data_IF_419356322442
#
_entry.id   IF_419356322442
#
_cell.length_a   1.000
_cell.length_b   1.000
_cell.length_c   1.000
_cell.angle_alpha   90.00
_cell.angle_beta   90.00
_cell.angle_gamma   90.00
#
_symmetry.space_group_name_H-M   'P 1'
#
loop_
_entity.id
_entity.type
_entity.pdbx_description
1 polymer ?
#
# COMPACT_ATOMS: atom_id res chain seq x y z
N UNK A 1 31.44 1.33 -0.90
CA UNK A 1 30.41 1.40 0.45
C UNK A 1 30.07 2.55 1.55
N UNK A 2 29.44 3.23 1.49
CA UNK A 2 28.90 3.76 2.81
C UNK A 2 28.29 2.95 3.80
N UNK A 3 28.68 2.58 4.62
CA UNK A 3 27.82 2.20 5.92
C UNK A 3 27.18 2.58 6.51
N UNK A 4 27.38 4.18 6.68
CA UNK A 4 26.98 4.95 7.58
C UNK A 4 25.76 5.68 8.13
N UNK A 5 25.20 5.27 6.80
CA UNK A 5 23.40 5.17 7.17
C UNK A 5 22.67 4.38 7.95
N UNK A 6 23.17 2.89 7.61
CA UNK A 6 22.81 1.59 8.11
C UNK A 6 23.11 1.40 9.54
N UNK A 7 24.55 1.82 9.49
CA UNK A 7 25.08 2.02 11.12
C UNK A 7 24.42 2.57 11.60
N UNK A 8 24.23 3.61 11.58
CA UNK A 8 22.83 4.83 12.36
C UNK A 8 21.81 4.06 12.68
N UNK A 9 21.11 3.61 11.87
CA UNK A 9 20.08 2.70 11.43
C UNK A 9 19.91 1.65 12.59
N UNK A 10 21.03 0.61 12.34
CA UNK A 10 21.28 -0.27 13.33
C UNK A 10 21.56 0.17 15.00
N UNK A 11 22.21 1.52 14.82
CA UNK A 11 22.77 1.91 16.33
C UNK A 11 21.22 2.21 17.09
N UNK A 12 20.36 2.88 16.00
CA UNK A 12 18.81 3.24 16.80
C UNK A 12 18.14 2.11 16.94
N UNK A 13 18.00 1.24 16.20
CA UNK A 13 17.36 0.02 16.90
C UNK A 13 17.72 -0.56 17.71
N UNK A 14 19.66 -0.89 18.04
CA UNK A 14 20.26 -1.60 19.16
C UNK A 14 19.95 -0.42 20.42
N UNK A 15 19.61 0.87 20.56
CA UNK A 15 19.77 1.26 21.46
C UNK A 15 18.01 1.44 21.78
N UNK A 16 17.50 1.27 21.15
CA UNK A 16 15.86 0.49 21.00
C UNK A 16 15.41 -0.76 22.09
N UNK A 17 16.07 -1.41 21.58
CA UNK A 17 16.08 -3.05 22.25
C UNK A 17 16.87 -2.96 23.37
N UNK A 18 18.16 -2.04 23.42
CA UNK A 18 18.59 -1.93 24.96
C UNK A 18 17.56 -1.34 26.12
N UNK A 19 16.61 -0.76 25.66
CA UNK A 19 16.12 0.53 26.41
C UNK A 19 14.62 -0.36 26.90
N UNK A 20 14.77 -1.18 25.33
CA UNK A 20 13.70 -2.95 25.71
C UNK A 20 13.90 -3.61 27.20
N UNK A 21 15.24 -4.38 27.07
CA UNK A 21 16.24 -4.70 27.94
C UNK A 21 15.41 -4.46 29.26
N UNK A 22 15.66 -3.23 29.47
CA UNK A 22 15.77 -2.36 30.78
C UNK A 22 15.03 -2.26 31.20
N UNK A 23 13.59 -1.93 30.55
CA UNK A 23 12.06 -1.71 30.91
C UNK A 23 11.56 -3.11 30.74
N UNK A 24 11.54 -3.68 30.19
CA UNK A 24 10.94 -5.64 30.59
C UNK A 24 10.00 -5.38 29.54
N UNK A 25 9.57 -6.82 29.21
CA UNK A 25 8.35 -7.04 27.89
C UNK A 25 7.28 -6.57 28.21
N UNK A 26 6.43 -6.38 29.81
CA UNK A 26 5.72 -6.44 30.30
C UNK A 26 4.88 -4.92 30.09
N UNK A 27 6.01 -4.12 30.06
CA UNK A 27 6.16 -2.34 29.93
C UNK A 27 6.39 -2.14 28.36
N UNK A 28 6.50 -2.82 27.42
CA UNK A 28 6.76 -2.57 26.19
C UNK A 28 5.48 -3.00 25.11
N UNK A 29 4.53 -4.47 26.03
CA UNK A 29 3.09 -4.52 25.31
C UNK A 29 2.42 -3.45 25.44
N UNK A 30 2.25 -2.68 26.80
CA UNK A 30 1.66 -2.14 27.36
C UNK A 30 1.76 -0.52 26.61
N UNK A 31 2.93 -0.54 26.20
CA UNK A 31 3.02 0.77 25.31
C UNK A 31 2.76 0.87 23.87
N UNK A 32 3.11 -0.49 23.16
CA UNK A 32 2.19 -1.09 22.04
C UNK A 32 0.82 -0.20 21.99
N UNK A 33 0.06 -1.37 22.88
CA UNK A 33 -1.36 -1.34 22.98
C UNK A 33 -2.01 0.24 23.26
N UNK A 34 -1.00 0.53 24.15
CA UNK A 34 -1.30 2.04 24.04
C UNK A 34 -1.46 3.20 22.64
N UNK A 35 -0.05 2.95 22.21
CA UNK A 35 0.32 3.59 20.84
C UNK A 35 -1.12 3.22 20.00
N UNK A 36 -1.01 1.68 19.69
CA UNK A 36 -2.62 1.09 18.63
C UNK A 36 -4.12 1.59 19.74
N UNK A 37 -4.06 1.91 20.65
CA UNK A 37 -5.26 2.69 21.03
C UNK A 37 -5.06 4.02 20.70
N UNK A 38 -4.07 4.78 20.68
CA UNK A 38 -3.92 6.21 19.96
C UNK A 38 -4.24 6.07 19.14
N UNK A 39 -3.87 5.06 17.89
CA UNK A 39 -3.99 5.35 16.13
C UNK A 39 -5.73 5.00 15.73
N UNK A 40 -5.95 4.00 16.50
CA UNK A 40 -7.23 4.12 16.54
C UNK A 40 -8.26 5.00 16.94
N UNK A 41 -8.25 5.90 17.49
CA UNK A 41 -9.17 7.13 17.97
C UNK A 41 -8.39 8.17 17.01
N UNK A 42 -7.08 8.38 16.58
CA UNK A 42 -6.68 9.12 15.83
C UNK A 42 -7.26 8.89 13.90
N UNK A 43 -7.64 7.85 13.67
CA UNK A 43 -8.24 6.87 12.34
C UNK A 43 -9.61 7.32 12.74
N UNK A 44 -10.45 7.31 14.14
CA UNK A 44 -11.55 7.44 14.11
C UNK A 44 -12.13 9.25 13.75
N UNK A 45 -11.20 10.08 14.48
CA UNK A 45 -11.40 11.35 14.41
C UNK A 45 -10.96 11.59 13.04
N UNK A 46 -9.90 11.19 12.01
CA UNK A 46 -10.41 11.78 10.94
C UNK A 46 -11.14 11.13 10.16
N UNK A 47 -11.81 9.97 10.14
CA UNK A 47 -12.74 10.08 9.91
C UNK A 47 -14.23 10.80 9.75
N UNK A 48 -14.43 11.59 11.07
CA UNK A 48 -15.08 13.09 11.29
C UNK A 48 -15.10 13.93 10.76
N UNK A 49 -13.81 14.15 10.84
CA UNK A 49 -13.43 15.76 10.91
C UNK A 49 -12.60 16.13 9.31
N UNK A 50 -12.24 15.06 8.87
CA UNK A 50 -11.43 15.08 7.24
C UNK A 50 -9.93 15.82 7.27
N UNK A 51 -9.42 16.51 8.64
CA UNK A 51 -8.86 17.25 8.80
C UNK A 51 -7.29 16.74 9.29
N UNK A 52 -6.03 16.34 8.81
CA UNK A 52 -4.86 15.79 8.54
C UNK A 52 -4.53 16.32 9.82
N UNK A 53 -4.35 17.69 10.43
CA UNK A 53 -3.58 18.03 11.41
C UNK A 53 -4.24 18.17 12.46
N UNK A 54 -5.71 18.04 12.77
CA UNK A 54 -6.25 17.69 13.98
C UNK A 54 -5.85 16.16 14.59
N UNK A 55 -6.14 15.51 13.12
CA UNK A 55 -6.12 13.80 13.47
C UNK A 55 -4.58 13.64 14.26
N UNK A 56 -3.45 14.61 13.52
CA UNK A 56 -1.86 14.35 13.94
C UNK A 56 -1.89 14.59 15.89
N UNK A 57 -2.12 16.49 15.70
CA UNK A 57 -2.69 16.10 16.80
C UNK A 57 -3.40 15.56 17.81
N UNK A 58 -4.72 14.97 17.98
CA UNK A 58 -5.43 14.02 18.52
C UNK A 58 -4.50 12.95 19.05
N UNK A 59 -3.43 12.42 17.88
CA UNK A 59 -3.17 11.28 17.86
C UNK A 59 -1.83 11.35 18.59
N UNK A 60 -0.95 12.59 19.11
CA UNK A 60 0.27 12.57 20.02
C UNK A 60 -0.36 13.00 21.56
N UNK A 61 -1.61 14.03 21.51
CA UNK A 61 -1.84 14.24 22.44
C UNK A 61 -2.66 12.81 22.98
N UNK A 62 -3.46 12.49 22.57
CA UNK A 62 -4.41 11.31 23.13
C UNK A 62 -2.89 10.60 24.06
N UNK A 63 -1.71 10.09 22.87
CA UNK A 63 -0.51 8.99 23.11
C UNK A 63 -0.04 9.72 24.47
N UNK A 64 0.33 10.71 24.45
CA UNK A 64 1.02 11.35 25.63
C UNK A 64 0.04 11.05 27.00
N UNK A 65 -1.32 11.82 26.64
CA UNK A 65 -2.54 11.43 28.35
C UNK A 65 -2.48 9.94 28.93
N UNK A 66 -2.06 8.92 27.72
CA UNK A 66 -2.75 7.29 27.87
C UNK A 66 -1.06 7.45 28.47
N UNK A 67 -0.12 7.48 27.96
CA UNK A 67 1.23 7.28 28.45
C UNK A 67 1.31 7.97 30.24
N UNK A 68 0.88 8.97 29.84
CA UNK A 68 0.84 9.54 31.70
C UNK A 68 -0.14 8.73 32.71
N UNK A 69 -1.06 8.80 32.59
CA UNK A 69 -2.14 7.51 33.06
C UNK A 69 -1.44 6.13 32.94
N UNK A 70 -1.02 5.80 32.63
CA UNK A 70 -0.11 4.53 32.17
C UNK A 70 0.61 4.57 33.82
N UNK A 71 1.85 5.42 33.41
CA UNK A 71 2.89 5.63 34.07
C UNK A 71 1.60 6.05 36.07
N UNK A 72 0.83 6.68 35.58
CA UNK A 72 0.20 6.61 36.70
C UNK A 72 -0.25 5.59 37.55
N UNK A 73 -0.66 5.16 36.96
CA UNK A 73 -1.12 3.61 37.64
C UNK A 73 -0.30 2.83 37.92
N UNK A 74 0.80 2.60 37.19
CA UNK A 74 2.05 1.93 37.60
C UNK A 74 2.70 2.35 38.79
N UNK A 75 2.47 3.73 38.96
CA UNK A 75 3.09 4.18 40.03
C UNK A 75 2.49 3.90 41.31
N UNK A 76 1.42 3.92 41.17
CA UNK A 76 0.05 3.87 42.64
C UNK A 76 -0.30 2.38 42.84
N UNK A 77 -0.25 1.20 41.77
CA UNK A 77 -1.11 -0.11 42.18
C UNK A 77 0.57 -0.82 42.44
N UNK A 78 1.31 -0.89 41.77
CA UNK A 78 3.04 -1.50 42.34
C UNK A 78 3.66 -0.81 43.16
N UNK A 79 3.11 -0.94 43.82
CA UNK A 79 3.65 -0.86 45.66
C UNK A 79 4.49 -2.37 45.52
N UNK A 80 5.56 -2.19 45.92
CA UNK A 80 6.85 -3.06 46.19
C UNK A 80 6.37 -4.46 45.52
N UNK A 81 5.84 -4.69 44.13
CA UNK A 81 5.91 -5.82 43.92
C UNK A 81 7.27 -6.77 42.86
N UNK A 82 7.47 -7.34 43.67
CA UNK A 82 8.48 -9.01 43.57
C UNK A 82 9.56 -9.26 43.17
N UNK A 83 10.64 -9.86 43.85
CA UNK A 83 11.98 -9.58 43.20
C UNK A 83 11.65 -10.57 41.86
N UNK A 84 12.62 -9.82 40.63
CA UNK A 84 13.30 -10.36 39.41
C UNK A 84 13.61 -11.98 39.61
N UNK A 85 13.10 -13.17 40.04
CA UNK A 85 13.14 -14.26 39.89
C UNK A 85 13.06 -15.21 38.30
N UNK A 86 12.80 -14.51 37.67
CA UNK A 86 12.62 -14.95 36.00
C UNK A 86 13.28 -14.19 35.10
N UNK A 87 14.67 -13.90 35.11
CA UNK A 87 15.38 -13.42 34.67
C UNK A 87 15.55 -12.95 33.37
N UNK A 88 15.76 -14.01 32.53
CA UNK A 88 16.10 -14.19 30.80
C UNK A 88 14.76 -13.77 30.33
N UNK A 89 13.45 -14.63 30.22
CA UNK A 89 12.58 -14.46 29.08
C UNK A 89 12.42 -13.05 28.86
N UNK A 90 11.75 -12.34 30.37
CA UNK A 90 10.96 -10.95 30.08
C UNK A 90 11.48 -9.75 29.49
N UNK A 91 13.39 -10.03 29.77
CA UNK A 91 13.77 -8.96 29.09
C UNK A 91 14.81 -9.32 27.75
N UNK A 92 14.75 -10.80 27.38
CA UNK A 92 14.82 -11.10 25.98
C UNK A 92 13.91 -11.06 25.37
N UNK A 93 12.56 -10.67 25.41
CA UNK A 93 11.19 -10.86 24.54
C UNK A 93 11.43 -9.00 24.50
N UNK A 94 12.00 -8.34 26.00
CA UNK A 94 12.18 -6.58 26.18
C UNK A 94 13.05 -6.28 25.07
N UNK A 95 14.28 -7.02 24.28
CA UNK A 95 15.07 -6.65 23.49
C UNK A 95 14.15 -6.61 22.31
N UNK A 96 13.83 -7.78 22.21
CA UNK A 96 12.73 -8.07 20.85
C UNK A 96 11.62 -7.25 20.40
N UNK A 97 10.98 -6.96 21.25
CA UNK A 97 9.83 -5.78 21.47
C UNK A 97 10.75 -4.44 21.31
N UNK A 98 11.50 -4.01 22.34
CA UNK A 98 12.38 -2.96 22.18
C UNK A 98 12.53 -2.75 20.38
N UNK A 99 13.01 -3.86 20.00
CA UNK A 99 14.17 -3.76 19.04
C UNK A 99 13.38 -3.48 17.50
N UNK A 100 11.67 -4.53 17.22
CA UNK A 100 10.96 -4.28 16.67
C UNK A 100 10.16 -3.05 16.67
N UNK A 101 10.06 -2.06 17.92
CA UNK A 101 9.72 -1.21 17.83
C UNK A 101 10.45 0.10 17.57
N UNK A 102 11.75 0.09 17.61
CA UNK A 102 13.11 0.75 17.15
C UNK A 102 12.99 0.53 15.52
N UNK A 103 12.86 -0.74 14.88
CA UNK A 103 12.44 -1.20 13.51
C UNK A 103 11.44 0.26 12.67
N UNK A 104 10.54 -0.38 13.59
CA UNK A 104 9.25 0.41 12.90
C UNK A 104 9.18 2.07 13.12
N UNK A 105 9.49 2.63 13.95
CA UNK A 105 10.14 3.89 13.79
C UNK A 105 11.09 4.22 13.05
N UNK A 106 12.28 3.43 12.33
CA UNK A 106 13.38 3.55 11.62
C UNK A 106 12.32 3.46 10.38
N UNK A 107 11.68 2.61 10.05
CA UNK A 107 10.99 2.39 8.75
C UNK A 107 10.10 3.85 8.26
N UNK A 108 9.36 4.12 9.10
CA UNK A 108 8.24 5.17 9.26
C UNK A 108 9.30 6.65 8.94
N UNK A 109 10.53 7.42 9.48
CA UNK A 109 11.21 7.84 9.37
C UNK A 109 11.80 7.98 7.80
N UNK A 110 12.21 6.24 7.56
CA UNK A 110 12.84 6.23 5.65
C UNK A 110 11.55 6.43 4.71
N UNK A 111 10.41 5.99 5.32
CA UNK A 111 9.15 6.21 4.09
C UNK A 111 8.85 7.94 4.56
N UNK A 112 8.88 8.85 5.58
CA UNK A 112 9.12 9.77 5.39
C UNK A 112 9.43 10.59 4.85
N UNK A 113 11.31 10.18 4.72
CA UNK A 113 12.40 10.77 3.74
C UNK A 113 12.08 9.95 2.00
N UNK A 114 11.50 9.01 2.47
CA UNK A 114 11.34 8.80 0.84
C UNK A 114 10.07 9.53 0.08
N UNK A 115 9.14 10.49 1.32
CA UNK A 115 8.12 11.21 0.12
C UNK A 115 9.07 12.38 0.26
N UNK A 116 10.67 12.74 -0.05
CA UNK A 116 10.83 14.22 0.00
C UNK A 116 11.30 14.11 -1.11
N UNK A 117 10.79 15.34 -2.12
CA UNK A 117 11.36 15.37 -3.49
C UNK A 117 12.77 15.44 -3.39
N UNK A 118 13.45 14.75 -5.27
CA UNK A 118 14.37 14.39 -5.48
C UNK A 118 15.13 15.96 -4.92
N UNK A 119 14.89 16.77 -5.68
CA UNK A 119 15.06 17.87 -5.51
C UNK A 119 15.69 18.79 -4.36
N UNK A 120 14.59 18.50 -3.00
CA UNK A 120 15.37 18.24 -1.95
C UNK A 120 16.50 17.52 -1.00
N UNK A 121 16.35 16.30 -1.48
CA UNK A 121 17.52 15.71 -1.27
C UNK A 121 19.04 16.11 -2.10
N UNK A 122 18.59 16.49 -3.37
CA UNK A 122 19.62 16.89 -4.58
C UNK A 122 20.78 18.50 -3.45
N UNK A 123 19.65 19.01 -2.63
CA UNK A 123 20.32 20.36 -1.83
C UNK A 123 20.90 19.70 -0.80
N UNK A 124 20.88 18.67 -0.51
CA UNK A 124 21.78 18.06 0.81
C UNK A 124 22.89 16.88 -0.16
N UNK A 125 23.63 17.01 -0.81
CA UNK A 125 24.40 15.99 -1.62
C UNK A 125 25.04 15.08 -0.79
N UNK A 126 25.46 15.20 0.78
CA UNK A 126 25.85 13.94 1.56
C UNK A 126 24.78 12.98 2.05
N UNK A 127 23.64 13.93 2.25
CA UNK A 127 22.35 12.78 2.65
C UNK A 127 21.85 11.78 1.20
N UNK A 128 22.07 12.39 -0.19
CA UNK A 128 21.64 11.88 -1.43
C UNK A 128 22.21 10.26 -1.16
N UNK A 129 23.53 10.51 -1.27
CA UNK A 129 24.54 9.89 -1.27
C UNK A 129 24.49 8.45 -0.23
N UNK A 130 24.19 8.42 1.09
CA UNK A 130 23.77 7.99 2.11
C UNK A 130 22.59 7.30 1.90
N UNK A 131 21.73 7.21 1.55
CA UNK A 131 20.33 7.16 1.25
C UNK A 131 20.78 6.02 0.12
N UNK A 132 21.15 6.46 -1.33
CA UNK A 132 21.42 5.61 -2.57
C UNK A 132 22.29 4.87 -2.19
N UNK A 133 23.74 4.46 -0.91
CA UNK A 133 24.20 3.44 -1.05
C UNK A 133 23.47 2.76 0.43
N UNK A 134 22.56 2.92 0.91
CA UNK A 134 21.78 2.27 2.39
C UNK A 134 21.00 0.88 1.26
N UNK A 135 21.35 -0.41 1.86
CA UNK A 135 20.90 -1.72 1.94
C UNK A 135 19.22 -1.26 2.75
N UNK A 136 19.35 -0.94 3.49
CA UNK A 136 17.92 -0.85 4.47
C UNK A 136 17.13 0.20 3.29
N UNK A 137 17.64 1.25 3.37
CA UNK A 137 16.50 1.89 2.43
C UNK A 137 16.09 1.87 1.60
N UNK A 138 17.12 1.33 0.61
CA UNK A 138 16.66 0.62 -0.93
C UNK A 138 15.28 -0.34 -0.75
N UNK A 139 15.77 -1.38 0.39
CA UNK A 139 14.74 -2.43 0.98
C UNK A 139 13.41 -1.47 0.99
N UNK A 140 13.65 -1.09 1.75
CA UNK A 140 12.46 -0.89 2.68
C UNK A 140 11.13 0.22 1.79
N UNK A 141 12.09 1.51 0.94
CA UNK A 141 11.29 2.43 0.42
C UNK A 141 10.26 2.13 -0.79
N UNK A 142 10.72 0.81 -1.72
CA UNK A 142 9.36 0.61 -2.77
C UNK A 142 8.60 -0.15 -2.14
N UNK A 143 8.61 -0.62 -0.96
CA UNK A 143 7.01 -0.78 0.08
C UNK A 143 6.42 0.00 0.93
N UNK A 144 6.61 1.59 0.71
CA UNK A 144 6.58 2.72 1.42
C UNK A 144 4.53 2.29 1.31
N UNK A 145 4.10 2.27 2.18
CA UNK A 145 2.76 2.07 2.28
C UNK A 145 1.99 3.93 2.18
N UNK A 146 2.89 5.00 2.72
CA UNK A 146 2.49 6.05 2.77
C UNK A 146 2.55 6.70 0.98
N UNK A 147 3.13 6.08 -0.27
CA UNK A 147 2.75 6.11 -1.11
C UNK A 147 1.47 5.51 -2.17
N UNK A 148 1.32 4.98 -1.29
CA UNK A 148 -0.46 4.10 -1.71
C UNK A 148 -1.83 5.24 -1.39
N UNK A 149 -1.00 6.52 -0.56
CA UNK A 149 -2.09 7.07 0.09
C UNK A 149 -1.99 8.30 -0.85
N UNK A 150 -2.93 8.71 -1.65
CA UNK A 150 -3.72 9.43 -2.68
C UNK A 150 -3.41 10.95 -2.15
N UNK A 151 -3.53 11.53 -1.13
CA UNK A 151 -2.97 12.72 -0.80
C UNK A 151 -1.39 12.98 -1.09
N UNK A 152 -0.92 11.78 -0.57
CA UNK A 152 1.07 11.84 -0.14
C UNK A 152 1.46 12.18 -1.96
N UNK A 153 0.85 11.10 -2.98
CA UNK A 153 0.85 11.21 -4.34
C UNK A 153 0.64 12.35 -4.36
N UNK A 154 -0.09 12.97 -4.81
CA UNK A 154 -0.68 14.12 -4.95
C UNK A 154 0.70 15.08 -4.61
N UNK A 155 0.76 15.73 -2.99
CA UNK A 155 1.92 16.55 -2.09
C UNK A 155 2.74 16.28 -3.14
N UNK A 156 3.61 14.83 -3.18
CA UNK A 156 4.61 14.48 -4.07
C UNK A 156 4.74 15.28 -5.42
N UNK A 157 4.08 14.87 -5.96
CA UNK A 157 3.73 15.39 -7.69
C UNK A 157 3.86 17.17 -7.77
N UNK A 158 2.79 17.89 -6.23
CA UNK A 158 3.07 19.28 -6.77
C UNK A 158 4.16 19.50 -6.18
N UNK A 159 5.20 19.05 -5.13
CA UNK A 159 6.44 18.76 -4.64
C UNK A 159 7.37 19.79 -5.86
N UNK A 160 6.92 18.40 -6.66
CA UNK A 160 8.08 17.99 -8.08
C UNK A 160 7.49 18.96 -9.34
N UNK A 161 6.56 19.26 -9.16
CA UNK A 161 5.89 20.66 -9.84
C UNK A 161 6.82 21.81 -9.34
N UNK A 162 6.39 21.91 -8.77
CA UNK A 162 6.96 23.55 -7.93
C UNK A 162 8.17 23.47 -8.00
N UNK A 163 9.12 22.16 -8.01
CA UNK A 163 10.75 22.28 -8.27
C UNK A 163 10.86 22.69 -9.59
N UNK A 164 10.05 22.71 -10.93
CA UNK A 164 10.37 22.89 -12.01
C UNK A 164 10.97 21.50 -12.86
N UNK A 165 10.65 20.34 -11.91
CA UNK A 165 10.70 19.08 -12.92
C UNK A 165 9.74 18.75 -13.40
N UNK A 166 9.72 18.41 -14.85
CA UNK A 166 8.28 17.69 -15.24
C UNK A 166 8.30 16.52 -14.81
N UNK A 167 7.11 16.70 -14.68
CA UNK A 167 6.16 15.57 -13.53
C UNK A 167 6.19 14.01 -14.72
N UNK A 168 6.70 13.28 -13.88
CA UNK A 168 6.52 11.99 -14.78
C UNK A 168 5.14 12.09 -15.51
N UNK A 169 5.47 11.89 -17.03
CA UNK A 169 3.99 13.09 -17.46
C UNK A 169 3.27 11.99 -17.51
N UNK A 170 2.92 10.68 -17.79
CA UNK A 170 2.34 9.70 -17.22
C UNK A 170 1.24 9.77 -16.51
N UNK A 171 1.44 10.50 -14.93
CA UNK A 171 0.40 10.63 -13.91
C UNK A 171 -0.30 11.70 -14.16
N UNK A 172 0.32 12.60 -15.65
CA UNK A 172 -0.65 14.09 -15.50
C UNK A 172 -1.27 14.28 -16.81
N UNK A 173 -1.10 13.11 -17.94
CA UNK A 173 -1.72 13.08 -19.21
C UNK A 173 -2.95 12.78 -19.03
N UNK A 174 -3.27 11.73 -17.83
CA UNK A 174 -5.11 11.52 -17.40
C UNK A 174 -5.54 12.90 -16.53
N UNK A 175 -5.09 13.16 -15.77
CA UNK A 175 -5.67 14.46 -15.23
C UNK A 175 -5.65 15.42 -16.51
N UNK A 176 -7.29 15.67 -16.59
CA UNK A 176 -8.06 16.88 -17.75
C UNK A 176 -7.56 17.95 -16.86
N UNK A 177 -6.56 19.03 -17.23
CA UNK A 177 -5.99 20.01 -16.52
C UNK A 177 -7.12 20.98 -17.76
N UNK A 178 -7.68 20.22 -18.80
CA UNK A 178 -9.26 21.60 -18.56
C UNK A 178 -10.23 21.77 -17.69
N UNK A 179 -10.20 20.31 -17.05
CA UNK A 179 -10.98 20.52 -15.76
C UNK A 179 -10.72 21.29 -14.59
N UNK A 180 -9.77 20.60 -14.15
CA UNK A 180 -9.08 21.73 -13.51
C UNK A 180 -9.05 23.54 -13.66
N UNK A 181 -8.59 23.83 -14.52
CA UNK A 181 -8.54 24.56 -14.83
C UNK A 181 -9.94 25.66 -15.21
N UNK A 182 -11.38 25.41 -14.93
CA UNK A 182 -12.58 26.00 -14.92
C UNK A 182 -12.64 26.62 -13.46
N UNK A 183 -11.78 25.94 -12.66
CA UNK A 183 -11.75 26.78 -11.18
C UNK A 183 -11.01 28.30 -10.94
N UNK A 184 -11.71 28.88 -10.74
CA UNK A 184 -11.30 30.61 -11.00
C UNK A 184 -10.38 30.65 -9.98
N UNK A 185 -10.17 30.27 -8.84
CA UNK A 185 -9.41 30.09 -8.01
C UNK A 185 -7.96 29.59 -8.26
N UNK A 186 -7.99 28.44 -8.53
CA UNK A 186 -6.72 28.04 -9.92
C UNK A 186 -6.41 28.55 -10.73
N UNK A 187 -7.34 29.27 -11.52
CA UNK A 187 -6.87 30.40 -13.19
C UNK A 187 -6.18 31.97 -11.55
N UNK A 188 -6.80 32.08 -10.97
CA UNK A 188 -5.76 33.13 -10.43
C UNK A 188 -4.87 33.02 -9.17
N UNK A 189 -4.34 32.03 -9.14
CA UNK A 189 -3.09 31.83 -8.83
C UNK A 189 -1.85 31.36 -10.03
N UNK A 190 -2.42 30.82 -11.11
CA UNK A 190 -1.59 30.70 -12.10
C UNK A 190 -1.20 32.07 -12.78
N UNK A 191 -2.41 32.79 -12.69
CA UNK A 191 -2.05 34.10 -13.16
C UNK A 191 -1.31 35.31 -12.07
N UNK A 192 -1.08 35.17 -11.15
CA UNK A 192 -0.50 35.80 -10.21
C UNK A 192 1.30 35.73 -10.26
N UNK A 193 1.76 36.95 -10.71
CA UNK A 193 2.96 37.08 -10.77
C UNK A 193 4.36 36.61 -9.38
N UNK A 194 3.61 36.83 -8.48
CA UNK A 194 4.39 37.11 -7.14
C UNK A 194 4.54 35.53 -7.14
N UNK A 195 3.25 34.60 -7.41
CA UNK A 195 3.38 33.10 -7.03
C UNK A 195 4.37 31.99 -8.26
N UNK A 196 4.46 33.09 -9.81
CA UNK A 196 5.32 32.61 -10.92
C UNK A 196 6.59 32.79 -9.92
N UNK A 197 6.73 34.05 -9.85
CA UNK A 197 8.20 34.35 -9.32
C UNK A 197 8.53 33.00 -8.34
N UNK A 198 7.52 33.36 -6.90
CA UNK A 198 8.04 32.36 -6.03
C UNK A 198 8.20 30.75 -6.38
N UNK A 199 7.30 30.37 -7.70
CA UNK A 199 7.44 29.21 -7.73
C UNK A 199 8.79 29.10 -9.36
N UNK A 200 9.05 30.06 -9.75
CA UNK A 200 10.33 30.31 -10.46
C UNK A 200 11.69 30.04 -9.67
N UNK A 201 11.25 30.63 -8.32
CA UNK A 201 12.51 30.72 -7.34
C UNK A 201 12.47 29.65 -6.44
N UNK A 202 11.64 28.78 -6.24
CA UNK A 202 11.31 27.85 -4.98
C UNK A 202 11.20 28.14 -3.80
N UNK A 203 10.50 29.43 -3.69
CA UNK A 203 10.32 30.25 -2.33
C UNK A 203 8.84 29.28 -2.09
N UNK A 204 8.66 28.49 -1.40
CA UNK A 204 7.59 27.48 -1.05
C UNK A 204 6.73 28.37 0.31
N UNK A 205 7.94 28.62 1.33
CA UNK A 205 7.23 29.73 2.12
C UNK A 205 6.67 30.64 1.32
N UNK A 206 6.68 31.66 0.83
CA UNK A 206 5.94 32.48 -0.46
C UNK A 206 4.81 31.87 -0.66
N UNK A 207 4.88 31.04 -1.24
CA UNK A 207 4.33 30.04 -2.15
C UNK A 207 2.79 29.56 -0.97
N UNK A 208 3.52 28.84 0.27
CA UNK A 208 2.00 28.90 0.88
C UNK A 208 1.76 29.69 2.20
N UNK A 209 2.52 30.95 2.37
CA UNK A 209 1.39 31.61 3.03
C UNK A 209 0.82 32.47 2.23
N UNK A 210 0.73 32.82 0.85
CA UNK A 210 0.10 33.52 -0.03
C UNK A 210 -1.15 33.15 -0.38
N UNK A 211 -2.31 33.99 -0.11
CA UNK A 211 -3.65 33.84 0.53
C UNK A 211 -4.89 33.35 -0.11
N UNK A 212 -4.17 33.59 -1.52
CA UNK A 212 -4.69 32.66 -2.86
C UNK A 212 -4.54 31.18 -2.70
N UNK A 213 -3.42 30.79 -2.39
CA UNK A 213 -2.91 29.16 -2.47
C UNK A 213 -3.63 28.61 -1.19
N UNK A 214 -3.58 29.48 0.18
CA UNK A 214 -4.22 28.97 1.09
C UNK A 214 -5.63 29.06 0.96
N UNK A 215 -6.15 29.81 0.10
CA UNK A 215 -8.07 30.08 0.12
C UNK A 215 -8.24 29.09 -1.30
N UNK A 216 -7.50 28.54 -2.02
CA UNK A 216 -7.39 26.94 -3.09
C UNK A 216 -7.51 25.65 -2.26
N UNK A 217 -6.84 25.77 -1.66
CA UNK A 217 -6.32 24.75 -0.58
C UNK A 217 -7.78 24.44 0.47
N UNK A 218 -8.44 25.68 0.81
CA UNK A 218 -9.37 25.40 1.70
C UNK A 218 -10.48 25.52 0.72
N UNK A 219 -10.58 25.45 -0.81
CA UNK A 219 -11.60 25.67 -1.43
C UNK A 219 -12.11 24.01 -1.45
N UNK A 220 -13.32 23.51 -0.87
CA UNK A 220 -14.51 22.66 -1.30
C UNK A 220 -14.49 21.97 -2.49
N UNK A 221 -14.88 22.44 -3.48
CA UNK A 221 -15.27 22.35 -5.17
C UNK A 221 -13.76 21.66 -5.46
N UNK A 222 -12.50 23.06 -5.44
CA UNK A 222 -11.28 22.30 -6.00
C UNK A 222 -10.79 20.74 -5.34
N UNK A 223 -11.39 20.53 -4.15
CA UNK A 223 -10.98 19.14 -3.42
C UNK A 223 -11.65 18.56 -3.92
N UNK A 224 -13.36 18.65 -4.39
CA UNK A 224 -14.40 17.41 -4.70
C UNK A 224 -13.71 17.42 -5.91
N UNK A 225 -13.35 18.19 -7.11
CA UNK A 225 -12.64 17.94 -8.30
C UNK A 225 -11.36 17.01 -8.38
N UNK A 226 -10.28 17.68 -7.67
CA UNK A 226 -9.25 16.67 -7.20
C UNK A 226 -9.80 14.87 -6.98
N UNK A 227 -10.70 15.09 -5.72
CA UNK A 227 -11.22 13.57 -5.90
C UNK A 227 -11.74 12.93 -6.97
N UNK A 228 -12.54 13.53 -7.52
CA UNK A 228 -13.34 13.19 -9.14
C UNK A 228 -12.22 12.80 -9.77
N UNK A 229 -11.70 13.25 -10.28
CA UNK A 229 -10.72 13.17 -11.41
C UNK A 229 -9.65 12.01 -11.10
N UNK A 230 -9.51 11.71 -9.85
CA UNK A 230 -9.16 10.08 -9.50
C UNK A 230 -10.04 9.14 -9.59
N UNK A 231 -11.28 9.87 -9.65
CA UNK A 231 -12.64 8.11 -9.75
C UNK A 231 -12.48 8.14 -11.28
N UNK A 232 -12.69 9.20 -11.98
CA UNK A 232 -12.18 8.78 -13.63
C UNK A 232 -11.63 7.63 -14.16
N UNK A 233 -10.30 8.04 -13.61
CA UNK A 233 -9.06 7.34 -13.99
C UNK A 233 -9.06 5.74 -13.47
N UNK A 234 -9.98 5.71 -12.31
CA UNK A 234 -9.78 4.19 -11.58
C UNK A 234 -10.94 3.31 -12.59
N UNK A 235 -12.06 4.35 -12.93
CA UNK A 235 -13.37 3.83 -13.77
C UNK A 235 -12.78 3.14 -15.28
N UNK A 236 -12.05 4.14 -16.13
CA UNK A 236 -11.30 4.16 -17.00
C UNK A 236 -10.45 2.99 -17.45
N UNK A 237 -9.42 2.63 -16.41
CA UNK A 237 -8.41 2.08 -16.27
C UNK A 237 -9.15 0.43 -15.93
N UNK A 238 -10.36 0.64 -15.30
CA UNK A 238 -10.75 -0.72 -14.97
C UNK A 238 -12.11 -1.33 -16.43
N UNK A 239 -12.21 -0.82 -16.85
CA UNK A 239 -13.21 -0.79 -18.51
C UNK A 239 -11.98 -1.28 -19.50
N UNK A 240 -10.20 -0.36 -19.51
CA UNK A 240 -9.93 -0.98 -20.64
C UNK A 240 -8.94 -2.29 -20.47
N UNK A 241 -8.95 -2.36 -18.73
CA UNK A 241 -8.30 -3.85 -18.18
C UNK A 241 -9.24 -5.00 -18.65
N UNK A 242 -10.68 -4.79 -18.39
CA UNK A 242 -11.56 -5.58 -18.83
C UNK A 242 -11.67 -5.93 -20.13
N UNK A 243 -11.18 -5.07 -20.87
CA UNK A 243 -11.18 -5.09 -22.59
C UNK A 243 -9.72 -5.68 -22.94
N UNK A 244 -9.17 -5.60 -22.02
CA UNK A 244 -7.28 -5.56 -22.70
C UNK A 244 -7.67 -7.40 -21.81
N UNK A 245 -8.15 -7.90 -20.86
CA UNK A 245 -8.32 -9.34 -20.33
C UNK A 245 -9.49 -10.26 -21.55
N UNK A 246 -10.67 -9.34 -21.56
CA UNK A 246 -11.39 -10.18 -22.88
C UNK A 246 -10.39 -10.42 -24.39
N UNK A 247 -9.51 -9.63 -24.97
CA UNK A 247 -9.03 -10.09 -25.77
C UNK A 247 -7.97 -11.10 -25.74
N UNK A 248 -7.52 -10.62 -24.46
CA UNK A 248 -6.43 -11.77 -24.27
C UNK A 248 -6.85 -13.17 -24.30
N UNK A 249 -8.26 -13.40 -23.23
CA UNK A 249 -8.60 -14.82 -23.22
C UNK A 249 -8.83 -14.98 -24.40
N UNK A 250 -9.53 -14.36 -25.20
CA UNK A 250 -9.92 -14.64 -26.93
C UNK A 250 -8.84 -15.11 -27.69
N UNK A 251 -7.38 -14.39 -27.63
CA UNK A 251 -6.29 -14.43 -28.58
C UNK A 251 -5.76 -15.82 -27.87
N UNK A 252 -5.99 -16.14 -26.92
CA UNK A 252 -5.49 -17.42 -26.26
C UNK A 252 -5.62 -18.51 -26.24
N UNK A 253 -7.51 -18.55 -26.38
CA UNK A 253 -8.12 -19.36 -26.58
C UNK A 253 -7.90 -19.75 -28.49
N UNK A 254 -7.94 -18.80 -29.16
CA UNK A 254 -7.86 -19.09 -30.67
C UNK A 254 -6.89 -19.52 -31.01
N UNK A 255 -5.07 -19.11 -29.96
CA UNK A 255 -4.13 -19.51 -30.58
C UNK A 255 -3.84 -21.41 -29.79
N UNK A 256 -4.33 -21.97 -28.60
CA UNK A 256 -5.08 -23.24 -28.04
C UNK A 256 -5.60 -23.78 -29.43
N UNK A 257 -6.91 -23.70 -30.09
CA UNK A 257 -7.74 -24.00 -30.61
C UNK A 257 -6.86 -24.04 -31.67
N UNK A 258 -5.65 -23.39 -32.41
CA UNK A 258 -5.37 -23.75 -33.75
C UNK A 258 -4.07 -24.72 -33.60
N UNK A 259 -3.01 -24.64 -32.43
CA UNK A 259 -2.25 -25.63 -32.36
C UNK A 259 -2.93 -27.00 -31.61
N UNK A 260 -3.85 -26.90 -31.32
CA UNK A 260 -3.95 -28.52 -30.80
C UNK A 260 -4.95 -28.61 -32.16
N UNK A 261 -5.18 -28.36 -33.29
CA UNK A 261 -5.95 -28.64 -34.40
C UNK A 261 -4.57 -29.13 -35.26
N UNK A 262 -3.47 -28.49 -34.93
CA UNK A 262 -2.22 -28.66 -35.56
C UNK A 262 -1.38 -29.83 -35.44
N UNK A 263 -1.17 -30.49 -34.05
CA UNK A 263 -0.75 -31.33 -33.17
C UNK A 263 -1.66 -32.82 -33.33
N UNK A 264 -1.37 -33.09 -34.20
CA UNK A 264 -1.96 -34.84 -34.70
C UNK A 264 -1.34 -35.28 -32.59
N UNK A 265 -1.29 -35.23 -32.07
CA UNK A 265 -1.02 -36.22 -31.04
C UNK A 265 -1.35 -37.38 -30.98
N UNK A 266 -0.43 -38.27 -31.36
CA UNK A 266 -0.81 -40.03 -30.88
C UNK A 266 -1.35 -40.21 -29.40
N UNK A 267 -2.39 -39.74 -29.05
CA UNK A 267 -2.79 -39.72 -27.90
C UNK A 267 -3.03 -41.04 -27.29
N UNK A 268 -1.85 -41.73 -26.12
CA UNK A 268 -1.67 -42.67 -25.41
C UNK A 268 -3.44 -42.64 -24.96
N UNK A 269 -4.20 -44.14 -24.82
CA UNK A 269 -5.24 -43.95 -24.49
C UNK A 269 -6.00 -43.74 -22.92
N UNK A 270 -6.30 -42.72 -23.04
CA UNK A 270 -6.67 -42.57 -20.99
C UNK A 270 -7.08 -43.89 -20.76
N UNK A 271 -6.60 -44.22 -19.62
CA UNK A 271 -7.55 -45.13 -18.58
C UNK A 271 -8.92 -45.33 -18.26
N UNK A 272 -9.48 -43.70 -17.42
CA UNK A 272 -9.98 -43.37 -17.15
C UNK A 272 -11.29 -42.29 -17.75
N UNK A 273 -12.93 -42.92 -17.82
CA UNK A 273 -13.95 -42.27 -18.75
C UNK A 273 -13.64 -40.45 -18.39
N UNK A 274 -13.71 -39.71 -19.24
CA UNK A 274 -13.33 -38.68 -19.60
C UNK A 274 -15.01 -37.64 -19.33
N UNK A 275 -15.32 -37.04 -18.66
CA UNK A 275 -16.63 -36.26 -18.34
C UNK A 275 -16.25 -34.92 -19.01
N UNK A 276 -17.45 -34.64 -19.78
CA UNK A 276 -17.58 -33.11 -20.44
C UNK A 276 -18.64 -32.54 -19.15
N UNK A 277 -17.78 -31.30 -18.66
CA UNK A 277 -19.25 -30.37 -17.75
C UNK A 277 -19.38 -29.29 -18.34
N UNK A 278 -20.76 -29.05 -19.00
CA UNK A 278 -21.04 -27.74 -19.81
C UNK A 278 -21.70 -27.00 -18.68
N UNK A 279 -21.45 -25.73 -18.34
CA UNK A 279 -21.40 -24.19 -17.72
C UNK A 279 -22.56 -24.16 -18.19
N UNK A 280 -23.22 -23.17 -17.22
CA UNK A 280 -24.51 -22.00 -17.62
C UNK A 280 -23.88 -20.74 -18.58
N UNK A 281 -22.46 -20.26 -18.13
CA UNK A 281 -22.16 -19.30 -19.01
C UNK A 281 -21.72 -19.98 -20.57
N UNK A 282 -22.16 -21.60 -20.91
CA UNK A 282 -21.79 -21.86 -22.36
C UNK A 282 -20.36 -22.23 -22.40
N UNK A 283 -19.64 -22.12 -21.26
CA UNK A 283 -18.16 -22.71 -21.33
C UNK A 283 -18.32 -24.30 -21.32
N UNK A 284 -17.64 -25.08 -22.00
CA UNK A 284 -16.99 -26.55 -21.62
C UNK A 284 -15.90 -27.05 -20.96
N UNK A 285 -16.17 -27.64 -20.09
CA UNK A 285 -14.56 -28.12 -19.28
C UNK A 285 -14.58 -29.71 -19.51
N UNK A 286 -13.70 -30.49 -20.00
CA UNK A 286 -13.55 -32.02 -20.28
C UNK A 286 -12.34 -32.07 -19.68
N UNK A 287 -12.64 -33.29 -18.28
CA UNK A 287 -11.38 -33.63 -17.63
C UNK A 287 -12.08 -34.91 -16.85
N UNK A 288 -11.20 -35.78 -15.70
CA UNK A 288 -12.01 -36.67 -15.36
C UNK A 288 -12.47 -36.30 -13.99
N UNK A 289 -13.68 -36.61 -13.70
CA UNK A 289 -14.81 -36.36 -12.53
C UNK A 289 -13.56 -37.21 -11.33
N UNK A 290 -13.05 -36.67 -10.39
CA UNK A 290 -12.83 -37.24 -9.07
C UNK A 290 -13.79 -37.86 -7.96
N UNK A 291 -14.39 -36.46 -7.30
CA UNK A 291 -15.90 -36.93 -6.90
C UNK A 291 -16.75 -35.61 -6.84
N UNK A 292 -17.87 -35.78 -6.47
CA UNK A 292 -19.11 -34.58 -6.43
C UNK A 292 -19.57 -34.85 -5.30
N UNK A 293 -19.84 -33.89 -4.73
CA UNK A 293 -20.32 -34.08 -3.37
C UNK A 293 -22.17 -33.00 -3.65
N UNK A 294 -22.91 -32.65 -2.80
CA UNK A 294 -23.97 -31.78 -2.62
C UNK A 294 -23.76 -30.29 -3.12
N UNK A 295 -22.75 -29.43 -3.07
CA UNK A 295 -22.12 -28.51 -3.76
C UNK A 295 -21.46 -28.43 -4.78
N UNK A 296 -20.47 -29.29 -5.13
CA UNK A 296 -19.48 -28.91 -5.70
C UNK A 296 -19.13 -30.38 -6.44
N UNK A 297 -17.96 -29.88 -7.59
CA UNK A 297 -17.90 -31.13 -8.57
C UNK A 297 -15.93 -31.03 -8.45
N UNK A 298 -15.11 -32.14 -7.91
CA UNK A 298 -13.75 -31.80 -8.01
C UNK A 298 -13.25 -32.75 -9.47
N UNK A 299 -13.17 -31.98 -10.60
CA UNK A 299 -12.68 -32.56 -11.93
C UNK A 299 -11.17 -32.07 -12.12
N UNK A 300 -10.15 -33.13 -12.61
CA UNK A 300 -8.54 -33.11 -13.07
C UNK A 300 -8.89 -32.49 -14.14
N UNK A 301 -8.51 -31.62 -14.91
CA UNK A 301 -8.66 -31.23 -16.27
C UNK A 301 -7.61 -30.63 -16.59
N UNK A 302 -7.54 -31.74 -18.33
CA UNK A 302 -5.68 -31.52 -18.61
C UNK A 302 -5.99 -30.08 -19.59
N UNK A 303 -4.80 -29.78 -19.48
CA UNK A 303 -4.21 -28.95 -20.55
C UNK A 303 -2.90 -29.16 -20.90
N UNK A 304 -2.92 -29.71 -22.01
CA UNK A 304 -1.61 -30.13 -22.17
C UNK A 304 -0.97 -31.52 -21.51
N UNK A 305 0.10 -31.19 -21.14
CA UNK A 305 0.49 -32.07 -19.91
C UNK A 305 0.15 -32.01 -18.63
N UNK A 306 -0.15 -30.90 -17.90
CA UNK A 306 0.00 -30.52 -17.00
C UNK A 306 -2.41 -30.55 -16.61
N UNK A 307 -2.22 -31.37 -15.14
CA UNK A 307 -2.93 -31.44 -14.60
C UNK A 307 -3.67 -30.26 -13.46
N UNK A 308 -4.37 -29.79 -13.74
CA UNK A 308 -5.08 -29.01 -13.22
C UNK A 308 -6.39 -29.26 -12.31
N UNK A 309 -6.56 -29.48 -10.91
CA UNK A 309 -7.53 -29.85 -10.30
C UNK A 309 -8.36 -28.32 -10.17
N UNK A 310 -9.50 -29.15 -10.62
CA UNK A 310 -10.32 -27.78 -10.79
C UNK A 310 -12.24 -27.87 -9.64
N UNK A 311 -12.26 -26.86 -8.62
CA UNK A 311 -13.55 -27.25 -7.99
C UNK A 311 -14.87 -26.32 -8.81
N UNK A 312 -15.66 -26.48 -9.55
CA UNK A 312 -17.18 -26.48 -10.11
C UNK A 312 -18.21 -26.26 -8.87
N UNK A 313 -18.79 -25.37 -8.94
CA UNK A 313 -19.95 -25.06 -7.83
C UNK A 313 -20.82 -25.87 -8.90
N UNK A 314 -22.09 -26.64 -8.43
CA UNK A 314 -22.98 -27.55 -9.06
C UNK A 314 -24.47 -26.28 -9.79
N UNK A 315 -24.26 -25.61 -8.85
CA UNK A 315 -25.31 -24.15 -9.68
C UNK A 315 -24.16 -23.71 -10.90
N UNK A 316 -23.36 -23.62 -11.08
CA UNK A 316 -23.04 -23.22 -12.47
C UNK A 316 -23.04 -24.09 -13.35
N UNK A 317 -22.96 -25.91 -13.49
CA UNK A 317 -23.22 -26.85 -14.10
C UNK A 317 -24.09 -26.93 -14.83
N UNK A 318 -24.63 -26.76 -16.35
CA UNK A 318 -25.98 -27.07 -16.52
C UNK A 318 -26.06 -28.72 -16.92
N UNK A 319 -24.89 -29.38 -17.47
CA UNK A 319 -25.33 -30.64 -17.98
C UNK A 319 -23.78 -31.22 -17.57
N UNK A 320 -23.64 -32.64 -16.85
CA UNK A 320 -22.04 -33.68 -17.25
C UNK A 320 -22.15 -34.72 -18.20
N UNK A 321 -21.70 -34.87 -18.93
CA UNK A 321 -21.67 -36.15 -19.87
C UNK A 321 -20.83 -36.75 -19.61
N UNK A 322 -21.46 -38.13 -19.58
CA UNK A 322 -19.62 -39.36 -19.42
C UNK A 322 -19.58 -39.97 -21.12
N UNK A 323 -18.95 -39.40 -21.45
CA UNK A 323 -18.07 -39.97 -22.77
C UNK A 323 -17.20 -41.11 -22.66
N UNK A 324 -18.05 -42.55 -23.27
CA UNK A 324 -17.96 -43.22 -22.85
C UNK A 324 -16.01 -43.68 -23.74
N UNK A 325 -15.08 -45.04 -23.31
CA UNK A 325 -14.57 -45.01 -23.57
C UNK A 325 -14.58 -45.93 -25.26
N UNK A 326 -14.35 -45.48 -26.22
CA UNK A 326 -14.08 -45.93 -27.41
C UNK A 326 -12.59 -46.56 -27.89
#
# INVERSE_FOLDING_TARGET
MSFGLDLIIGCIIGVYGFFGFLRGAKRQIIGLLLLAISLGIAAYLYHIQENILICYGAFILTWLVLKMVAVFIMSHHVGDYVPVTTWNLDRTLGIVLGGAKGALLVALMLFVIGLAPPALLAKIPPLERQLESSIIYNKICPHNPLLKIDAVKALAHMGAVAMGNEPDVDVLKDVDMDELMKNEKLRSIREDPDLADAAANRDYKKMLTNPKVRGLLADKEFISTLKNLKLKDGSSALSASKEKISSFVTSSTDKLRNRVAAEKIESEPLKEPTHIARLKNGNVLQGILKSMDNQAAYMDVYVGRDVIAVTISLNEIDEIIEVPKE
#
